data_IF_163635329233
#
_entry.id   IF_163635329233
#
_cell.length_a   1.000
_cell.length_b   1.000
_cell.length_c   1.000
_cell.angle_alpha   90.00
_cell.angle_beta   90.00
_cell.angle_gamma   90.00
#
_symmetry.space_group_name_H-M   'P 1'
#
loop_
_entity.id
_entity.type
_entity.pdbx_description
1 polymer ?
#
# COMPACT_ATOMS: atom_id res chain seq x y z
N UNK A 1 1.76 20.43 10.37
CA UNK A 1 1.56 19.50 11.53
C UNK A 1 0.70 18.20 11.92
N UNK A 2 -0.36 18.73 12.72
CA UNK A 2 -1.35 17.71 12.68
C UNK A 2 -2.11 17.34 11.58
N UNK A 3 -2.64 18.42 11.45
CA UNK A 3 -3.55 18.70 10.16
C UNK A 3 -2.93 18.18 8.74
N UNK A 4 -1.49 17.97 8.08
CA UNK A 4 -0.90 18.01 7.13
C UNK A 4 -0.22 16.45 7.39
N UNK A 5 -0.27 15.90 8.75
CA UNK A 5 -0.10 14.63 9.23
C UNK A 5 -1.42 13.72 8.83
N UNK A 6 -2.59 14.04 9.05
CA UNK A 6 -3.38 13.46 8.75
C UNK A 6 -3.92 13.57 7.00
N UNK A 7 -3.56 14.74 6.55
CA UNK A 7 -3.76 15.00 5.40
C UNK A 7 -3.09 13.70 4.40
N UNK A 8 -1.76 13.49 4.54
CA UNK A 8 -1.20 12.00 4.25
C UNK A 8 -1.44 10.89 4.40
N UNK A 9 -1.86 10.65 5.85
CA UNK A 9 -2.70 9.60 6.11
C UNK A 9 -3.73 9.27 5.36
N UNK A 10 -4.25 10.37 4.82
CA UNK A 10 -5.67 9.89 4.13
C UNK A 10 -5.25 9.85 2.94
N UNK A 11 -4.06 10.00 1.96
CA UNK A 11 -3.76 10.54 0.91
C UNK A 11 -2.68 9.21 0.16
N UNK A 12 -1.96 8.41 1.87
CA UNK A 12 -1.47 7.38 1.83
C UNK A 12 -2.67 6.00 1.70
N UNK A 13 -4.11 6.16 2.28
CA UNK A 13 -5.13 5.45 2.50
C UNK A 13 -5.73 5.46 1.28
N UNK A 14 -5.82 6.01 0.63
CA UNK A 14 -6.74 6.11 -0.94
C UNK A 14 -5.61 5.24 -1.87
N UNK A 15 -4.19 6.26 -1.75
CA UNK A 15 -3.22 4.91 -2.58
C UNK A 15 -2.90 3.55 -2.14
N UNK A 16 -3.15 3.18 -1.08
CA UNK A 16 -3.01 2.07 -0.44
C UNK A 16 -3.92 0.68 -1.20
N UNK A 17 -5.77 1.96 -1.08
CA UNK A 17 -6.97 1.55 -1.66
C UNK A 17 -6.71 1.51 -3.27
N UNK A 18 -6.39 1.79 -4.30
CA UNK A 18 -6.12 2.08 -5.47
C UNK A 18 -5.07 0.66 -5.49
N UNK A 19 -3.74 1.12 -4.86
CA UNK A 19 -2.81 -0.02 -5.40
C UNK A 19 -3.59 -1.62 -5.47
N UNK A 20 -4.17 -1.47 -4.09
CA UNK A 20 -4.84 -2.87 -4.15
C UNK A 20 -6.00 -3.51 -4.57
N UNK A 21 -6.70 -2.60 -5.57
CA UNK A 21 -7.58 -3.12 -6.68
C UNK A 21 -6.57 -3.42 -7.31
N UNK A 22 -5.37 -2.61 -8.42
CA UNK A 22 -4.53 -2.54 -9.13
C UNK A 22 -3.71 -3.69 -9.06
N UNK A 23 -3.26 -4.19 -7.94
CA UNK A 23 -2.89 -5.61 -8.16
C UNK A 23 -3.62 -6.89 -8.23
N UNK A 24 -5.33 -6.97 -7.36
CA UNK A 24 -5.93 -7.45 -7.91
C UNK A 24 -6.21 -7.93 -9.15
N UNK A 25 -6.89 -6.73 -9.97
CA UNK A 25 -7.11 -7.10 -11.23
C UNK A 25 -6.02 -7.16 -12.43
N UNK A 26 -4.13 -6.98 -11.97
CA UNK A 26 -3.08 -7.23 -12.67
C UNK A 26 -3.09 -9.08 -12.34
N UNK A 27 -3.41 -9.39 -11.26
CA UNK A 27 -3.27 -10.49 -10.83
C UNK A 27 -4.37 -11.43 -11.65
N UNK A 28 -5.60 -11.21 -12.05
CA UNK A 28 -6.72 -11.68 -12.66
C UNK A 28 -6.15 -11.88 -14.20
N UNK A 29 -5.53 -10.86 -14.86
CA UNK A 29 -5.20 -10.74 -16.04
C UNK A 29 -3.87 -11.53 -16.12
N UNK A 30 -3.18 -11.55 -15.24
CA UNK A 30 -2.27 -12.49 -15.45
C UNK A 30 -2.21 -14.28 -15.24
N UNK A 31 -3.40 -13.93 -14.74
CA UNK A 31 -3.80 -16.00 -14.35
C UNK A 31 -4.25 -16.00 -15.65
N UNK A 32 -5.10 -15.22 -16.54
CA UNK A 32 -5.61 -15.42 -17.31
C UNK A 32 -4.71 -15.43 -18.88
N UNK A 33 -4.07 -14.59 -19.04
CA UNK A 33 -2.90 -14.65 -19.43
C UNK A 33 -2.11 -15.74 -19.72
N UNK A 34 -2.01 -16.58 -18.75
CA UNK A 34 -0.94 -17.63 -18.02
C UNK A 34 -2.20 -19.13 -18.98
N UNK A 35 -3.44 -18.65 -18.57
CA UNK A 35 -4.53 -19.90 -19.18
C UNK A 35 -4.62 -20.31 -20.86
N UNK A 36 -4.52 -18.53 -21.10
CA UNK A 36 -4.67 -18.70 -22.92
C UNK A 36 -3.40 -19.35 -23.53
N UNK A 37 -2.13 -18.81 -22.66
CA UNK A 37 -1.19 -19.34 -23.28
C UNK A 37 -0.68 -20.53 -23.24
N UNK A 38 -1.27 -21.29 -22.11
CA UNK A 38 -1.07 -22.69 -21.76
C UNK A 38 -1.82 -24.03 -23.14
N UNK A 39 -3.24 -23.15 -23.10
CA UNK A 39 -4.21 -23.87 -24.36
C UNK A 39 -3.88 -23.06 -25.71
N UNK A 40 -2.54 -22.42 -25.85
CA UNK A 40 -2.59 -22.01 -27.22
C UNK A 40 -3.27 -20.85 -27.88
N UNK A 41 -3.56 -20.48 -27.67
CA UNK A 41 -4.18 -19.05 -27.41
C UNK A 41 -3.67 -17.67 -27.11
N UNK A 42 -2.57 -17.56 -26.54
CA UNK A 42 -1.37 -16.51 -26.54
C UNK A 42 -0.19 -16.52 -26.44
N UNK A 43 0.36 -15.69 -27.02
CA UNK A 43 2.01 -15.89 -27.33
C UNK A 43 2.26 -15.73 -25.78
N UNK A 44 3.58 -16.14 -25.81
CA UNK A 44 4.17 -16.60 -24.58
C UNK A 44 5.09 -15.15 -24.01
N UNK A 45 5.36 -14.26 -25.10
CA UNK A 45 5.15 -12.53 -24.81
C UNK A 45 4.29 -12.09 -24.08
N UNK A 46 3.10 -12.20 -24.51
CA UNK A 46 2.13 -11.80 -23.74
C UNK A 46 2.25 -12.12 -22.56
N UNK A 47 2.06 -13.39 -22.23
CA UNK A 47 2.10 -13.61 -20.64
C UNK A 47 3.11 -13.04 -19.82
N UNK A 48 4.40 -13.53 -20.20
CA UNK A 48 5.10 -12.68 -19.74
C UNK A 48 5.59 -11.05 -19.57
N UNK A 49 4.68 -10.24 -20.13
CA UNK A 49 3.89 -8.75 -20.03
C UNK A 49 3.44 -8.58 -18.67
N UNK A 50 2.34 -9.75 -18.84
CA UNK A 50 0.98 -9.88 -17.74
C UNK A 50 1.76 -10.32 -16.38
N UNK A 51 2.90 -10.98 -16.74
CA UNK A 51 3.60 -10.89 -15.36
C UNK A 51 4.41 -9.89 -15.05
N UNK A 52 5.15 -9.47 -15.47
CA UNK A 52 5.87 -8.09 -15.37
C UNK A 52 5.40 -6.92 -15.09
N UNK A 53 3.66 -7.10 -15.70
CA UNK A 53 2.98 -5.93 -15.06
C UNK A 53 2.18 -6.33 -13.45
N UNK A 54 2.01 -7.67 -13.26
CA UNK A 54 2.02 -7.71 -11.96
C UNK A 54 2.80 -7.52 -11.11
N UNK A 55 3.98 -7.67 -11.18
CA UNK A 55 4.95 -8.03 -10.24
C UNK A 55 5.60 -5.96 -10.27
N UNK A 56 4.90 -5.42 -11.02
CA UNK A 56 5.22 -4.20 -10.46
C UNK A 56 3.75 -3.39 -9.71
N UNK A 57 2.78 -4.01 -10.21
CA UNK A 57 1.27 -3.71 -9.19
C UNK A 57 1.71 -4.51 -7.91
N UNK A 58 2.39 -5.22 -8.04
CA UNK A 58 3.05 -6.41 -6.52
C UNK A 58 3.62 -5.00 -5.80
N UNK A 59 4.62 -5.43 -6.46
CA UNK A 59 5.57 -3.63 -5.68
C UNK A 59 5.04 -2.29 -5.50
N UNK A 60 4.19 -2.08 -5.89
CA UNK A 60 3.38 -0.52 -5.74
C UNK A 60 2.80 -0.86 -4.87
N UNK A 61 1.98 -1.99 -4.47
CA UNK A 61 1.09 -2.32 -3.42
C UNK A 61 2.14 -2.20 -1.92
N UNK A 62 3.20 -3.07 -1.94
CA UNK A 62 3.77 -3.00 -1.08
C UNK A 62 4.50 -1.52 -0.93
N UNK A 63 5.12 -0.56 -1.24
CA UNK A 63 5.58 0.36 -1.19
C UNK A 63 4.41 1.23 -0.42
N UNK A 64 2.62 1.60 -1.04
CA UNK A 64 1.95 2.17 -0.66
C UNK A 64 1.62 1.59 0.92
N UNK A 65 1.71 0.68 1.22
CA UNK A 65 0.94 -0.15 2.37
C UNK A 65 3.08 0.34 3.29
N UNK A 66 3.38 0.40 3.14
CA UNK A 66 5.07 1.31 3.54
C UNK A 66 4.42 2.41 4.05
N UNK A 67 4.14 3.34 2.55
CA UNK A 67 3.60 4.80 3.29
C UNK A 67 3.31 4.39 3.81
N UNK A 68 1.76 3.76 4.31
CA UNK A 68 0.64 4.25 4.84
C UNK A 68 1.44 4.02 5.94
N UNK A 69 2.05 3.04 6.42
CA UNK A 69 2.44 2.53 7.74
C UNK A 69 3.34 3.96 7.92
N UNK A 70 4.28 4.66 7.22
CA UNK A 70 5.02 5.88 7.71
C UNK A 70 4.08 6.68 7.85
N UNK A 71 3.16 6.97 7.47
CA UNK A 71 2.37 8.04 7.51
C UNK A 71 1.49 7.50 8.58
N UNK A 72 0.80 7.07 9.08
CA UNK A 72 0.26 6.61 10.13
C UNK A 72 1.24 6.83 11.55
N UNK A 73 2.57 6.23 11.42
CA UNK A 73 3.77 6.35 12.22
C UNK A 73 3.52 8.17 12.76
N UNK A 74 3.80 8.90 11.60
CA UNK A 74 3.45 10.29 11.75
C UNK A 74 2.41 10.87 12.50
N UNK A 75 1.48 10.49 11.93
CA UNK A 75 0.25 10.75 12.59
C UNK A 75 0.08 10.45 14.09
N UNK A 76 0.16 9.15 14.36
CA UNK A 76 0.22 9.00 15.92
C UNK A 76 1.47 9.77 16.88
N UNK A 77 2.82 10.15 15.72
CA UNK A 77 3.78 10.76 16.52
C UNK A 77 3.14 12.62 16.63
N UNK A 78 2.27 12.72 15.98
CA UNK A 78 2.35 14.44 15.62
C UNK A 78 0.72 14.47 16.58
N UNK A 79 0.21 13.24 17.02
CA UNK A 79 -1.25 13.52 17.67
C UNK A 79 -0.54 13.02 19.35
N UNK A 80 0.65 12.60 19.35
CA UNK A 80 1.06 11.83 20.48
C UNK A 80 2.25 12.82 21.00
N UNK A 81 2.29 14.05 20.16
CA UNK A 81 3.02 14.93 20.95
C UNK A 81 2.05 15.35 21.90
N UNK A 82 0.83 15.38 22.05
CA UNK A 82 0.02 16.01 23.35
C UNK A 82 -0.21 14.94 23.99
N UNK A 83 -0.74 13.88 23.21
CA UNK A 83 -0.90 12.73 24.86
C UNK A 83 0.36 12.43 25.19
N UNK A 84 1.55 12.02 24.48
CA UNK A 84 3.26 11.97 25.14
C UNK A 84 3.27 12.82 26.46
N UNK A 85 3.02 13.80 26.11
CA UNK A 85 2.97 15.07 27.79
C UNK A 85 2.15 14.35 28.63
N UNK A 86 0.94 13.63 28.40
CA UNK A 86 0.13 13.62 29.49
C UNK A 86 0.65 12.31 29.80
N UNK A 87 1.45 11.31 29.14
CA UNK A 87 1.71 10.10 29.58
C UNK A 87 2.93 10.00 30.27
N UNK A 88 3.82 10.62 29.99
CA UNK A 88 4.72 11.14 30.87
C UNK A 88 4.44 11.74 31.83
N UNK A 89 4.02 12.59 32.32
CA UNK A 89 3.10 13.26 33.62
C UNK A 89 2.62 12.11 34.71
N UNK A 90 1.81 10.88 33.64
CA UNK A 90 1.08 9.77 34.57
C UNK A 90 2.63 9.02 34.97
N UNK A 91 3.24 8.99 34.10
CA UNK A 91 4.79 8.09 34.68
C UNK A 91 5.37 8.63 35.84
N UNK A 92 5.68 9.59 35.38
CA UNK A 92 6.38 10.27 36.43
C UNK A 92 6.12 10.76 37.78
N UNK A 93 4.35 10.76 37.74
CA UNK A 93 3.93 11.00 39.40
C UNK A 93 3.52 10.03 40.28
N UNK A 94 3.68 8.84 39.29
CA UNK A 94 3.98 7.46 40.03
C UNK A 94 5.22 7.06 40.79
#
# INVERSE_FOLDING_TARGET
ELAQARNNLEESEIEMEITQKSLKQAEENMKMSKQQYEVGMELLTNYLEAQSIWQQAYADEINARCSHFIATSKYLKASGLLDKSITEKRLNSN
#
